data_IF_552366715230
#
_entry.id   IF_552366715230
#
_cell.length_a   1.000
_cell.length_b   1.000
_cell.length_c   1.000
_cell.angle_alpha   90.00
_cell.angle_beta   90.00
_cell.angle_gamma   90.00
#
_symmetry.space_group_name_H-M   'P 1'
#
loop_
_entity.id
_entity.type
_entity.pdbx_description
1 polymer ?
#
# COMPACT_ATOMS: atom_id res chain seq x y z
N UNK A 1 19.34 -30.37 13.83
CA UNK A 1 19.65 -29.39 12.58
C UNK A 1 19.06 -29.23 11.33
N UNK A 2 18.01 -27.91 11.33
CA UNK A 2 17.36 -27.77 10.11
C UNK A 2 17.81 -27.26 9.30
N UNK A 3 17.72 -28.05 8.01
CA UNK A 3 18.90 -28.34 6.70
C UNK A 3 18.02 -26.42 5.85
N UNK A 4 18.63 -25.51 6.22
CA UNK A 4 18.38 -23.98 5.62
C UNK A 4 18.11 -24.90 3.83
N UNK A 5 16.57 -24.41 3.58
CA UNK A 5 16.27 -24.57 2.14
C UNK A 5 16.62 -23.28 1.46
N UNK A 6 16.87 -23.50 0.18
CA UNK A 6 17.15 -22.36 -0.63
C UNK A 6 15.54 -21.24 -0.64
N UNK A 7 14.40 -21.87 -0.72
CA UNK A 7 13.07 -21.02 -0.38
C UNK A 7 13.12 -20.54 1.15
N UNK A 8 13.83 -20.96 1.79
CA UNK A 8 13.80 -20.17 3.26
C UNK A 8 14.70 -19.22 3.26
N UNK A 9 15.76 -19.27 2.61
CA UNK A 9 16.60 -17.79 2.38
C UNK A 9 15.73 -16.65 1.40
N UNK A 10 15.73 -17.18 0.34
CA UNK A 10 14.67 -16.26 -0.52
C UNK A 10 13.43 -15.70 0.69
N UNK A 11 13.03 -16.53 1.12
CA UNK A 11 11.90 -15.78 1.98
C UNK A 11 12.18 -14.68 3.16
N UNK A 12 12.97 -15.43 3.70
CA UNK A 12 13.47 -14.29 4.59
C UNK A 12 14.42 -13.20 4.44
N UNK A 13 14.94 -13.33 3.11
CA UNK A 13 15.69 -12.18 1.70
C UNK A 13 14.51 -11.09 2.08
N UNK A 14 13.50 -11.49 1.50
CA UNK A 14 12.67 -10.61 0.51
C UNK A 14 11.29 -10.29 1.17
N UNK A 15 10.74 -11.06 2.71
CA UNK A 15 9.84 -10.76 3.43
C UNK A 15 10.17 -10.84 4.70
N UNK A 16 10.96 -10.42 5.18
CA UNK A 16 11.38 -10.50 7.01
C UNK A 16 10.28 -10.54 7.79
N UNK A 17 9.26 -9.73 7.84
CA UNK A 17 8.20 -9.58 8.79
C UNK A 17 7.23 -11.15 8.80
N UNK A 18 7.50 -12.19 7.98
CA UNK A 18 6.57 -13.30 7.86
C UNK A 18 7.99 -14.58 8.34
N UNK A 19 9.08 -14.28 8.91
CA UNK A 19 9.89 -15.40 9.67
C UNK A 19 10.38 -14.94 10.81
N UNK A 20 10.41 -16.24 12.04
CA UNK A 20 10.46 -15.70 12.96
C UNK A 20 12.06 -15.42 13.91
N UNK A 21 13.12 -15.96 13.14
CA UNK A 21 14.23 -16.19 13.45
C UNK A 21 15.71 -15.76 12.31
N UNK A 22 16.66 -15.48 12.46
CA UNK A 22 17.77 -15.50 11.52
C UNK A 22 18.47 -16.44 11.69
N UNK A 23 18.77 -17.51 10.66
CA UNK A 23 19.53 -18.58 10.78
C UNK A 23 20.71 -17.95 10.97
N UNK A 24 21.66 -17.81 11.47
CA UNK A 24 23.13 -17.85 11.56
C UNK A 24 24.32 -18.37 10.59
N UNK A 25 24.31 -18.17 9.53
CA UNK A 25 25.75 -18.16 9.43
C UNK A 25 26.34 -18.02 8.00
N UNK A 26 26.32 -16.54 7.54
CA UNK A 26 26.93 -15.99 6.25
C UNK A 26 28.02 -16.26 5.87
N UNK A 27 28.61 -16.59 4.84
CA UNK A 27 29.93 -17.02 4.30
C UNK A 27 30.61 -15.54 4.26
N UNK A 28 32.11 -15.67 4.08
CA UNK A 28 32.68 -14.28 4.05
C UNK A 28 32.58 -13.65 2.66
N UNK A 29 32.02 -13.75 2.21
CA UNK A 29 31.51 -13.06 1.00
C UNK A 29 29.52 -12.78 0.12
N UNK A 30 29.22 -11.86 0.25
CA UNK A 30 28.28 -11.23 0.43
C UNK A 30 27.12 -12.31 -1.05
N UNK A 31 26.40 -12.89 -0.48
CA UNK A 31 25.45 -14.03 -2.00
C UNK A 31 24.34 -12.84 -2.55
N UNK A 32 24.32 -13.51 -4.12
CA UNK A 32 23.06 -12.94 -4.31
C UNK A 32 21.93 -12.55 -3.86
N UNK A 33 21.58 -13.49 -3.04
CA UNK A 33 20.19 -13.38 -2.26
C UNK A 33 20.59 -11.94 -1.12
N UNK A 34 21.98 -12.24 -0.95
CA UNK A 34 21.92 -10.65 -0.06
C UNK A 34 22.16 -9.45 -0.59
N UNK A 35 23.01 -9.52 -2.08
CA UNK A 35 22.68 -8.23 -2.82
C UNK A 35 21.36 -7.69 -3.17
N UNK A 36 20.11 -8.84 -3.58
CA UNK A 36 19.17 -8.94 -3.82
C UNK A 36 17.97 -8.07 -2.79
N UNK A 37 18.82 -8.38 -1.56
CA UNK A 37 17.05 -8.36 -0.49
C UNK A 37 17.04 -6.96 0.06
N UNK A 38 17.93 -5.96 -0.70
CA UNK A 38 16.98 -4.42 -0.01
C UNK A 38 16.51 -4.08 -1.51
N UNK A 39 17.01 -4.35 -2.91
CA UNK A 39 16.05 -4.02 -3.98
C UNK A 39 14.67 -4.47 -4.35
N UNK A 40 14.67 -6.21 -4.15
CA UNK A 40 13.55 -6.93 -3.81
C UNK A 40 12.56 -6.25 -2.85
N UNK A 41 12.75 -5.69 -1.28
CA UNK A 41 12.12 -5.22 -0.51
C UNK A 41 11.43 -4.07 -1.28
N UNK A 42 12.40 -3.01 -1.71
CA UNK A 42 11.52 -1.41 -1.85
C UNK A 42 10.71 -2.34 -3.48
N UNK A 43 11.25 -3.13 -4.03
CA UNK A 43 10.35 -3.42 -5.44
C UNK A 43 8.70 -3.92 -4.91
N UNK A 44 8.74 -4.59 -3.61
CA UNK A 44 7.48 -5.41 -2.87
C UNK A 44 6.78 -4.00 -2.40
N UNK A 45 7.45 -3.37 -1.33
CA UNK A 45 6.46 -1.67 -0.60
C UNK A 45 5.94 -0.71 -2.24
N UNK A 46 6.83 -0.54 -3.09
CA UNK A 46 6.51 0.46 -4.00
C UNK A 46 5.33 -0.16 -5.00
N UNK A 47 4.96 -1.69 -5.41
CA UNK A 47 3.99 -2.56 -5.43
C UNK A 47 2.68 -2.46 -4.62
N UNK A 48 3.00 -2.65 -3.40
CA UNK A 48 1.71 -2.30 -2.53
C UNK A 48 1.66 -0.89 -2.80
N UNK A 49 2.23 0.10 -2.59
CA UNK A 49 2.35 1.36 -2.59
C UNK A 49 1.34 1.64 -3.33
N UNK A 50 1.40 1.13 -4.70
CA UNK A 50 0.67 1.37 -6.14
C UNK A 50 -0.76 0.86 -5.92
N UNK A 51 -0.29 -0.21 -5.33
CA UNK A 51 -2.30 -0.94 -5.51
C UNK A 51 -3.21 -0.95 -4.44
N UNK A 52 -2.35 0.02 -3.60
CA UNK A 52 -3.02 1.18 -2.26
C UNK A 52 -3.23 2.27 -2.68
N UNK A 53 -2.63 2.66 -3.98
CA UNK A 53 -2.97 4.04 -4.40
C UNK A 53 -4.29 4.32 -4.98
N UNK A 54 -5.25 5.31 -4.11
CA UNK A 54 -6.34 5.34 -4.32
C UNK A 54 -7.10 6.48 -5.01
N UNK A 55 -5.45 6.79 -6.29
CA UNK A 55 -5.76 7.75 -7.00
C UNK A 55 -5.39 8.80 -6.51
N UNK A 56 -4.87 9.80 -6.04
CA UNK A 56 -5.32 11.26 -5.72
C UNK A 56 -5.30 11.98 -7.00
N UNK A 57 -6.67 12.28 -7.73
CA UNK A 57 -7.29 13.75 -7.33
C UNK A 57 -7.66 13.38 -6.25
N UNK A 58 -7.44 14.38 -5.46
CA UNK A 58 -7.64 14.65 -3.89
C UNK A 58 -8.85 15.43 -4.01
N UNK A 59 -10.32 14.24 -3.91
CA UNK A 59 -11.35 14.94 -4.17
C UNK A 59 -12.02 15.64 -2.87
N UNK A 60 -11.39 15.12 -1.74
CA UNK A 60 -11.32 15.19 -0.52
C UNK A 60 -11.24 16.59 0.15
N UNK A 61 -10.27 17.73 -0.98
CA UNK A 61 -10.05 19.01 -0.96
C UNK A 61 -10.97 19.80 -1.88
N UNK A 62 -11.96 18.98 -3.06
CA UNK A 62 -12.94 19.76 -3.90
C UNK A 62 -13.66 20.40 -2.98
N UNK A 63 -13.89 21.86 -3.21
CA UNK A 63 -15.78 22.33 -3.02
C UNK A 63 -17.00 22.00 -3.03
N UNK A 64 -17.62 21.55 -2.61
CA UNK A 64 -19.33 21.29 -2.59
C UNK A 64 -19.37 21.03 -3.87
N UNK A 65 -19.51 21.98 -4.57
CA UNK A 65 -20.10 22.88 -6.00
C UNK A 65 -19.61 21.38 -6.90
N UNK A 66 -18.30 21.28 -6.83
CA UNK A 66 -17.70 20.40 -7.83
C UNK A 66 -17.87 18.98 -7.68
N UNK A 67 -18.56 18.45 -6.71
CA UNK A 67 -18.85 16.93 -6.18
C UNK A 67 -20.48 16.87 -7.04
N UNK A 68 -21.15 17.72 -7.17
CA UNK A 68 -22.20 17.81 -8.39
C UNK A 68 -21.95 17.65 -9.84
N UNK A 69 -20.87 17.97 -10.30
CA UNK A 69 -19.87 17.70 -11.46
C UNK A 69 -19.70 16.06 -11.54
N UNK A 70 -19.31 15.80 -10.59
CA UNK A 70 -18.46 14.59 -9.90
C UNK A 70 -19.27 13.46 -10.42
N UNK A 71 -20.53 14.04 -9.68
CA UNK A 71 -21.55 12.38 -9.85
C UNK A 71 -22.56 12.38 -10.31
N UNK A 72 -22.49 13.78 -11.83
CA UNK A 72 -22.55 13.67 -12.86
C UNK A 72 -21.77 12.65 -14.05
N UNK A 73 -21.01 12.40 -13.98
CA UNK A 73 -19.42 11.69 -14.51
C UNK A 73 -19.96 10.23 -15.16
N UNK A 74 -19.62 10.22 -16.59
CA UNK A 74 -19.83 8.82 -17.25
C UNK A 74 -19.25 7.11 -16.55
N UNK A 75 -17.91 7.58 -15.90
CA UNK A 75 -17.45 6.78 -14.94
C UNK A 75 -17.78 6.52 -13.59
N UNK A 76 -18.53 5.11 -13.79
CA UNK A 76 -19.42 4.77 -12.33
C UNK A 76 -18.09 4.90 -10.73
N UNK A 77 -17.02 4.51 -11.60
CA UNK A 77 -16.18 4.52 -10.34
C UNK A 77 -16.04 5.63 -9.45
N UNK A 78 -16.28 7.25 -10.47
CA UNK A 78 -15.94 8.16 -9.97
C UNK A 78 -16.96 8.96 -9.27
N UNK A 79 -18.25 8.54 -9.76
CA UNK A 79 -19.47 8.52 -9.44
C UNK A 79 -19.49 8.33 -7.79
N UNK A 80 -18.99 6.81 -7.98
CA UNK A 80 -19.49 6.38 -6.44
C UNK A 80 -18.58 7.07 -5.42
N UNK A 81 -17.28 7.33 -5.90
CA UNK A 81 -15.93 8.02 -4.96
C UNK A 81 -16.66 9.48 -4.61
N UNK A 82 -17.30 10.57 -5.68
CA UNK A 82 -17.97 11.41 -5.34
C UNK A 82 -19.01 11.06 -4.06
N UNK A 83 -19.73 10.27 -4.19
CA UNK A 83 -21.33 10.21 -2.77
C UNK A 83 -20.82 9.47 -2.01
N UNK A 84 -19.53 8.96 -1.52
CA UNK A 84 -19.01 8.32 -0.57
C UNK A 84 -17.94 9.67 -0.18
N UNK A 85 -17.85 10.94 -0.40
CA UNK A 85 -17.32 11.58 0.05
C UNK A 85 -18.33 12.73 0.60
N UNK A 86 -19.34 12.82 -0.19
CA UNK A 86 -20.22 14.09 0.06
C UNK A 86 -21.55 13.63 1.41
N UNK A 87 -21.56 11.86 1.58
CA UNK A 87 -21.78 11.15 2.65
C UNK A 87 -20.77 11.73 3.94
N UNK A 88 -19.68 11.45 3.88
CA UNK A 88 -18.58 11.77 4.95
C UNK A 88 -18.73 12.91 5.35
N UNK A 89 -18.47 14.11 4.59
CA UNK A 89 -18.48 15.46 4.51
C UNK A 89 -19.60 15.92 5.64
N UNK A 90 -20.85 15.11 4.87
CA UNK A 90 -22.35 15.54 6.07
C UNK A 90 -21.98 15.16 7.66
N UNK A 91 -21.26 13.83 7.38
CA UNK A 91 -21.24 13.30 8.67
C UNK A 91 -20.13 14.33 10.07
N UNK A 92 -18.89 14.90 9.29
CA UNK A 92 -18.00 15.36 9.23
C UNK A 92 -18.35 16.97 10.12
N UNK A 93 -19.58 17.61 9.22
CA UNK A 93 -20.01 19.10 9.61
C UNK A 93 -20.99 18.41 10.76
N UNK A 94 -22.12 17.64 10.55
CA UNK A 94 -22.60 17.15 11.98
C UNK A 94 -21.88 17.33 13.54
N UNK A 95 -20.39 16.41 13.33
CA UNK A 95 -19.33 16.42 14.33
C UNK A 95 -18.70 18.05 14.94
N UNK A 96 -19.17 18.60 14.03
CA UNK A 96 -18.41 20.34 14.53
C UNK A 96 -19.49 20.85 15.09
N UNK A 97 -20.71 20.25 15.37
CA UNK A 97 -21.72 21.53 15.47
C UNK A 97 -22.44 20.77 17.22
N UNK A 98 -21.63 20.17 17.44
CA UNK A 98 -21.87 19.92 19.22
C UNK A 98 -20.45 20.14 20.17
#
# INVERSE_FOLDING_TARGET
MHTETRSSRIRAAMFPDNEAEPSSDVPLRSTTIELMSVPTRVLNTAVLDLLYFEGTTNISTLPVPHFIDLMSDRDETVVARAVERVYLLSKEDSSHQY
#
